data_IF_348004528635
#
_entry.id   IF_348004528635
#
_cell.length_a   1.000
_cell.length_b   1.000
_cell.length_c   1.000
_cell.angle_alpha   90.00
_cell.angle_beta   90.00
_cell.angle_gamma   90.00
#
_symmetry.space_group_name_H-M   'P 1'
#
loop_
_entity.id
_entity.type
_entity.pdbx_description
1 polymer ?
#
# COMPACT_ATOMS: atom_id res chain seq x y z
N UNK A 1 -25.71 3.41 8.23
CA UNK A 1 -25.27 4.88 7.55
C UNK A 1 -23.90 5.25 8.08
N UNK A 2 -23.18 5.26 7.05
CA UNK A 2 -21.41 5.06 7.75
C UNK A 2 -21.12 7.34 7.97
N UNK A 3 -21.87 7.54 9.14
CA UNK A 3 -21.45 9.20 9.31
C UNK A 3 -19.49 9.25 9.48
N UNK A 4 -19.22 10.08 8.53
CA UNK A 4 -17.80 10.46 8.68
C UNK A 4 -17.87 11.62 9.42
N UNK A 5 -17.09 11.28 11.18
CA UNK A 5 -17.36 12.04 11.70
C UNK A 5 -18.50 11.92 13.17
N UNK A 6 -18.41 11.56 14.34
CA UNK A 6 -19.48 11.50 14.90
C UNK A 6 -19.91 13.24 15.74
N UNK A 7 -21.18 13.87 15.78
CA UNK A 7 -21.07 15.02 16.38
C UNK A 7 -20.17 15.67 16.97
N UNK A 8 -19.26 16.02 17.66
CA UNK A 8 -18.79 16.42 19.31
C UNK A 8 -17.26 16.16 19.55
N UNK A 9 -16.89 15.56 18.37
CA UNK A 9 -15.40 15.34 18.23
C UNK A 9 -14.60 16.61 17.90
N UNK A 10 -13.69 16.67 19.46
CA UNK A 10 -12.53 17.46 18.79
C UNK A 10 -11.08 17.67 18.03
N UNK A 11 -10.43 18.40 17.91
CA UNK A 11 -9.00 17.63 17.52
C UNK A 11 -8.28 17.48 17.99
N UNK A 12 -8.02 17.60 19.35
CA UNK A 12 -7.78 16.90 20.73
C UNK A 12 -7.62 15.84 20.77
N UNK A 13 -9.07 15.53 20.63
CA UNK A 13 -9.85 13.67 20.88
C UNK A 13 -9.37 12.75 19.74
N UNK A 14 -8.94 13.58 18.44
CA UNK A 14 -8.83 12.57 17.24
C UNK A 14 -7.12 12.30 17.39
N UNK A 15 -6.13 13.66 17.98
CA UNK A 15 -5.11 13.51 18.72
C UNK A 15 -4.37 12.30 19.59
N UNK A 16 -5.48 12.35 20.79
CA UNK A 16 -5.45 11.65 21.68
C UNK A 16 -5.89 10.07 21.08
N UNK A 17 -6.26 10.26 20.39
CA UNK A 17 -6.90 8.70 19.60
C UNK A 17 -5.56 8.10 19.19
N UNK A 18 -5.09 9.29 18.47
CA UNK A 18 -4.15 8.58 17.50
C UNK A 18 -2.83 7.88 18.31
N UNK A 19 -2.72 8.87 19.76
CA UNK A 19 -1.26 9.04 20.33
C UNK A 19 -1.76 7.28 20.95
N UNK A 20 -3.20 6.84 21.61
CA UNK A 20 -3.39 5.64 22.08
C UNK A 20 -3.25 4.33 21.21
N UNK A 21 -3.93 4.81 19.58
CA UNK A 21 -3.59 3.83 18.75
C UNK A 21 -2.33 3.15 18.59
N UNK A 22 -1.32 4.21 18.56
CA UNK A 22 0.60 3.70 18.06
C UNK A 22 0.79 3.50 19.21
N UNK A 23 0.58 3.87 20.54
CA UNK A 23 0.87 3.28 21.44
C UNK A 23 0.26 1.43 21.84
N UNK A 24 -1.06 1.67 21.43
CA UNK A 24 -1.56 -0.03 21.52
C UNK A 24 -0.99 -0.59 20.42
N UNK A 25 -0.32 -0.44 18.97
CA UNK A 25 0.45 -0.95 18.07
C UNK A 25 1.78 -1.51 18.40
N UNK A 26 2.32 -0.15 18.98
CA UNK A 26 3.59 -0.85 19.98
C UNK A 26 3.44 -1.35 20.46
N UNK A 27 2.50 -2.00 21.64
CA UNK A 27 2.49 -2.90 22.67
C UNK A 27 2.34 -4.02 22.26
N UNK A 28 1.28 -4.20 20.89
CA UNK A 28 1.22 -5.13 20.14
C UNK A 28 2.23 -6.09 19.43
N UNK A 29 3.06 -4.93 18.37
CA UNK A 29 4.45 -4.84 17.99
C UNK A 29 5.57 -5.91 18.73
N UNK A 30 5.70 -5.05 20.07
CA UNK A 30 6.74 -5.86 21.05
C UNK A 30 6.18 -7.60 21.91
N UNK A 31 5.06 -7.83 21.36
CA UNK A 31 4.34 -8.98 22.00
C UNK A 31 5.00 -10.05 21.21
N UNK A 32 6.02 -10.96 22.04
CA UNK A 32 6.27 -12.11 21.75
C UNK A 32 5.82 -13.15 21.15
N UNK A 33 4.39 -13.42 21.70
CA UNK A 33 3.51 -14.60 21.49
C UNK A 33 2.71 -13.79 20.19
N UNK A 34 2.54 -12.67 19.48
CA UNK A 34 1.96 -12.37 18.40
C UNK A 34 3.01 -13.16 16.86
N UNK A 35 1.87 -13.92 16.48
CA UNK A 35 1.82 -14.41 15.20
C UNK A 35 2.36 -13.21 14.22
N UNK A 36 4.26 -13.35 13.72
CA UNK A 36 4.77 -12.39 12.78
C UNK A 36 3.72 -12.20 11.72
N UNK A 37 3.88 -10.43 11.47
CA UNK A 37 2.96 -9.93 9.99
C UNK A 37 1.38 -10.13 10.24
N UNK A 38 0.89 -10.39 11.60
CA UNK A 38 -0.98 -10.70 11.77
C UNK A 38 -0.82 -9.22 12.31
N UNK A 39 0.34 -8.29 12.53
CA UNK A 39 -0.55 -6.87 13.31
C UNK A 39 -0.56 -5.72 11.21
N UNK A 40 -0.66 -6.36 10.75
CA UNK A 40 -1.02 -5.47 9.83
C UNK A 40 -2.64 -6.00 9.53
N UNK A 41 -3.18 -7.18 9.61
CA UNK A 41 -4.24 -7.17 9.38
C UNK A 41 -5.06 -6.53 10.98
N UNK A 42 -4.76 -6.44 12.29
CA UNK A 42 -5.41 -5.56 13.41
C UNK A 42 -5.54 -4.41 12.53
N UNK A 43 -4.20 -3.75 12.09
CA UNK A 43 -4.19 -2.60 11.88
C UNK A 43 -5.71 -2.04 10.87
N UNK A 44 -5.59 -3.02 10.10
CA UNK A 44 -7.10 -2.72 9.07
C UNK A 44 -8.32 -3.16 9.37
N UNK A 45 -7.99 -3.57 10.32
CA UNK A 45 -9.84 -4.09 11.40
C UNK A 45 -10.08 -2.86 12.31
N UNK A 46 -9.09 -2.59 12.96
CA UNK A 46 -9.12 -1.21 13.86
C UNK A 46 -9.34 0.00 12.47
N UNK A 47 -8.73 -0.12 11.43
CA UNK A 47 -9.33 1.28 10.36
C UNK A 47 -10.74 1.01 10.12
N UNK A 48 -11.21 -0.65 10.36
CA UNK A 48 -12.68 -0.56 9.29
C UNK A 48 -13.65 -0.50 10.80
N UNK A 49 -13.34 0.58 11.80
CA UNK A 49 -14.20 0.55 12.97
C UNK A 49 -14.28 2.11 13.64
N UNK A 50 -12.98 2.63 13.70
CA UNK A 50 -12.54 3.78 14.10
C UNK A 50 -13.15 4.78 13.21
N UNK A 51 -14.20 5.92 13.41
CA UNK A 51 -14.15 7.07 13.07
C UNK A 51 -12.90 8.15 12.65
N UNK A 52 -12.66 7.82 10.85
CA UNK A 52 -11.53 8.32 10.68
C UNK A 52 -11.73 9.50 9.88
N UNK A 53 -10.95 10.59 9.73
CA UNK A 53 -11.46 11.63 8.57
C UNK A 53 -10.39 11.52 7.38
N UNK A 54 -11.01 11.94 6.01
CA UNK A 54 -10.84 11.43 4.69
C UNK A 54 -8.90 11.46 4.72
N UNK A 55 -8.63 12.26 5.20
CA UNK A 55 -7.07 12.19 5.18
C UNK A 55 -6.10 11.71 6.21
N UNK A 56 -6.86 10.89 6.69
CA UNK A 56 -6.32 9.90 7.65
C UNK A 56 -6.37 8.69 7.10
N UNK A 57 -7.60 8.25 6.28
CA UNK A 57 -7.96 6.93 6.03
C UNK A 57 -6.93 6.40 5.08
N UNK A 58 -5.99 6.97 4.66
CA UNK A 58 -4.89 5.74 3.73
C UNK A 58 -3.61 5.87 4.66
N UNK A 59 -3.30 6.70 5.63
CA UNK A 59 -2.39 6.41 6.81
C UNK A 59 -3.22 4.95 7.45
N UNK A 60 -4.33 4.84 8.16
CA UNK A 60 -4.67 3.77 8.72
C UNK A 60 -4.62 2.76 8.48
N UNK A 61 -4.93 2.61 6.91
CA UNK A 61 -5.23 1.54 5.99
C UNK A 61 -4.20 1.22 5.60
N UNK A 62 -2.59 1.53 5.74
CA UNK A 62 -1.86 1.34 4.30
C UNK A 62 -0.51 2.34 4.91
N UNK A 63 -0.76 2.73 6.44
CA UNK A 63 0.40 3.51 6.46
C UNK A 63 0.64 4.53 5.40
N UNK A 64 0.64 5.22 4.72
CA UNK A 64 0.82 6.41 4.45
C UNK A 64 1.20 7.54 4.94
N UNK A 65 2.50 7.77 5.12
CA UNK A 65 3.42 8.98 5.12
C UNK A 65 3.96 9.55 4.59
N UNK A 66 3.10 10.95 4.33
CA UNK A 66 3.22 12.03 2.92
C UNK A 66 4.25 12.68 3.21
N UNK A 67 4.66 13.04 4.39
CA UNK A 67 6.02 14.01 5.09
C UNK A 67 7.36 12.96 4.86
N UNK A 68 7.24 11.33 4.94
CA UNK A 68 8.41 10.37 5.05
C UNK A 68 8.20 10.16 3.66
N UNK A 69 7.65 9.73 2.75
CA UNK A 69 7.41 9.55 1.08
C UNK A 69 7.11 7.92 1.55
N UNK A 70 6.50 7.52 2.36
CA UNK A 70 6.30 5.74 2.69
C UNK A 70 5.13 5.35 2.76
N UNK A 71 5.22 4.11 2.35
CA UNK A 71 3.76 3.66 2.05
C UNK A 71 4.03 2.31 2.83
N UNK A 72 3.23 1.51 3.35
CA UNK A 72 3.13 0.17 4.09
C UNK A 72 2.63 -0.86 2.67
N UNK A 73 3.62 -1.62 2.50
CA UNK A 73 3.04 -3.16 1.57
C UNK A 73 2.29 -4.18 2.41
N UNK A 74 1.29 -5.22 1.71
CA UNK A 74 0.34 -5.51 2.30
C UNK A 74 -0.37 -6.71 1.22
N UNK A 75 -0.35 -7.59 2.01
CA UNK A 75 -0.87 -9.11 0.95
C UNK A 75 -1.99 -8.33 0.41
N UNK A 76 -2.60 -8.97 -0.67
CA UNK A 76 -3.46 -8.94 -1.55
C UNK A 76 -3.51 -6.95 -2.55
N UNK A 77 -2.10 -6.61 -1.91
CA UNK A 77 -1.95 -5.35 -3.11
C UNK A 77 -1.13 -5.96 -3.99
N UNK A 78 -1.11 -5.36 -4.83
CA UNK A 78 0.37 -5.50 -6.25
C UNK A 78 0.98 -4.27 -6.44
N UNK A 79 2.19 -4.75 -6.98
CA UNK A 79 3.23 -3.52 -7.24
C UNK A 79 3.34 -3.85 -8.36
N UNK A 80 3.14 -2.25 -9.08
CA UNK A 80 3.42 -2.16 -10.64
C UNK A 80 5.31 -1.60 -10.37
N UNK A 81 5.97 -2.29 -11.66
CA UNK A 81 6.72 -1.65 -11.80
C UNK A 81 7.39 -0.84 -13.47
N UNK A 82 7.32 0.63 -13.10
CA UNK A 82 7.21 0.72 -14.11
C UNK A 82 9.05 1.01 -14.60
N UNK A 83 9.64 0.80 -16.00
CA UNK A 83 11.05 0.73 -16.39
C UNK A 83 11.24 1.72 -17.09
N UNK A 84 12.16 2.71 -17.12
CA UNK A 84 12.41 3.42 -18.30
C UNK A 84 13.41 2.38 -19.54
N UNK A 85 12.55 2.84 -20.63
CA UNK A 85 13.08 2.00 -21.97
C UNK A 85 15.06 2.56 -22.04
N UNK A 86 15.80 3.42 -21.28
CA UNK A 86 16.44 4.01 -21.56
C UNK A 86 17.19 4.20 -20.03
N UNK A 87 18.44 4.15 -19.96
CA UNK A 87 19.51 4.52 -18.72
C UNK A 87 20.66 4.59 -19.66
N UNK A 88 21.26 5.57 -19.08
CA UNK A 88 22.48 5.78 -19.79
C UNK A 88 23.51 5.18 -18.53
N UNK A 89 24.38 4.21 -18.95
CA UNK A 89 25.40 3.44 -18.48
C UNK A 89 26.44 4.43 -18.79
N UNK A 90 27.22 4.72 -18.00
CA UNK A 90 28.71 5.40 -18.25
C UNK A 90 29.96 4.13 -18.64
N UNK A 91 31.01 3.85 -19.76
CA UNK A 91 31.74 3.24 -19.39
C UNK A 91 32.67 2.85 -18.41
N UNK A 92 32.64 4.27 -17.65
CA UNK A 92 33.72 4.69 -16.44
C UNK A 92 33.20 4.61 -15.15
N UNK A 93 31.78 3.80 -15.60
CA UNK A 93 30.94 3.92 -14.19
C UNK A 93 31.15 2.27 -13.66
N UNK A 94 31.59 1.61 -12.81
CA UNK A 94 31.92 -0.06 -12.02
C UNK A 94 30.17 -0.17 -11.78
N UNK A 95 29.10 0.70 -11.85
CA UNK A 95 28.05 -0.10 -11.41
C UNK A 95 27.38 -0.35 -13.09
N UNK A 96 28.20 -0.50 -14.16
CA UNK A 96 27.65 -1.13 -15.74
C UNK A 96 26.51 -2.68 -15.46
N UNK A 97 26.91 -3.15 -14.40
CA UNK A 97 26.05 -4.78 -14.48
C UNK A 97 24.49 -4.02 -13.77
N UNK A 98 24.13 -2.87 -13.47
CA UNK A 98 22.62 -2.44 -13.81
C UNK A 98 22.21 -1.93 -14.96
N UNK A 99 22.47 -1.71 -15.82
CA UNK A 99 22.49 -1.53 -17.26
C UNK A 99 20.80 -1.87 -17.94
N UNK A 100 21.08 -3.05 -17.40
CA UNK A 100 19.79 -4.12 -18.33
C UNK A 100 18.72 -4.31 -17.56
N UNK A 101 17.86 -3.63 -17.59
CA UNK A 101 16.45 -4.04 -17.12
C UNK A 101 15.22 -4.38 -18.17
N UNK A 102 14.28 -4.67 -18.18
CA UNK A 102 13.25 -5.31 -18.81
C UNK A 102 12.95 -3.75 -19.37
N UNK A 103 12.29 -3.55 -20.79
CA UNK A 103 11.46 -2.52 -21.15
C UNK A 103 10.42 -2.87 -20.70
N UNK A 104 9.09 -1.80 -20.04
CA UNK A 104 8.05 -2.08 -19.99
C UNK A 104 7.89 -1.64 -18.11
N UNK A 105 6.39 -2.60 -18.19
CA UNK A 105 5.69 -2.64 -17.09
C UNK A 105 5.79 -4.59 -16.70
N UNK A 106 5.90 -4.31 -15.33
CA UNK A 106 6.33 -5.43 -14.53
C UNK A 106 5.01 -5.43 -12.88
N UNK A 107 4.26 -6.27 -12.71
CA UNK A 107 3.01 -6.46 -12.04
C UNK A 107 3.39 -7.54 -11.61
N UNK A 108 3.57 -7.48 -9.65
CA UNK A 108 3.91 -8.23 -8.67
C UNK A 108 3.01 -8.49 -7.39
N UNK A 109 2.18 -9.79 -7.53
CA UNK A 109 1.34 -9.41 -6.41
C UNK A 109 1.75 -9.84 -5.00
N UNK A 110 1.49 -8.76 -4.07
CA UNK A 110 1.61 -9.04 -2.93
C UNK A 110 0.81 -10.40 -2.27
N UNK A 111 1.24 -11.47 -0.96
CA UNK A 111 0.43 -12.56 -1.02
C UNK A 111 1.22 -12.75 0.47
N UNK A 112 0.45 -13.82 1.23
CA UNK A 112 1.27 -14.02 2.77
C UNK A 112 1.65 -15.88 1.86
N UNK A 113 2.37 -16.21 2.73
CA UNK A 113 2.97 -17.46 2.55
C UNK A 113 3.77 -17.75 4.05
N UNK A 114 3.90 -18.63 4.50
CA UNK A 114 4.44 -19.19 6.03
C UNK A 114 5.87 -19.15 6.00
N UNK A 115 6.43 -18.63 7.06
CA UNK A 115 7.73 -18.04 7.40
C UNK A 115 8.79 -19.15 7.56
N UNK A 116 9.51 -19.26 6.83
CA UNK A 116 11.03 -20.48 6.53
C UNK A 116 10.55 -21.35 7.76
N UNK A 117 9.55 -22.27 7.49
CA UNK A 117 9.43 -23.62 8.48
C UNK A 117 8.46 -23.47 9.35
N UNK A 118 8.26 -22.37 9.90
CA UNK A 118 6.65 -21.62 10.90
C UNK A 118 5.77 -21.55 10.24
N UNK A 119 4.73 -22.31 10.20
CA UNK A 119 3.46 -22.40 9.87
C UNK A 119 2.58 -21.32 10.39
N UNK A 120 2.97 -20.89 11.78
CA UNK A 120 2.76 -19.71 12.24
C UNK A 120 2.79 -18.53 11.97
N UNK A 121 4.28 -18.40 11.58
CA UNK A 121 4.70 -16.52 10.97
C UNK A 121 4.17 -16.35 9.36
N UNK A 122 3.50 -15.11 9.54
CA UNK A 122 3.07 -14.73 8.15
C UNK A 122 4.13 -13.98 7.41
N UNK A 123 4.79 -14.06 6.40
CA UNK A 123 5.16 -13.33 5.16
C UNK A 123 4.82 -12.85 3.80
N UNK A 124 5.11 -11.74 3.70
CA UNK A 124 5.05 -11.06 2.64
C UNK A 124 5.83 -11.98 1.32
N UNK A 125 5.01 -12.19 0.59
CA UNK A 125 5.94 -12.67 -1.00
C UNK A 125 5.70 -12.05 -1.93
N UNK A 126 6.17 -11.72 -3.10
CA UNK A 126 6.08 -11.05 -4.10
C UNK A 126 5.47 -12.13 -5.78
N UNK A 127 5.51 -12.93 -5.73
CA UNK A 127 4.60 -14.13 -6.33
C UNK A 127 4.44 -15.24 -5.94
N UNK A 128 2.55 -15.30 -5.81
CA UNK A 128 2.20 -17.31 -5.65
C UNK A 128 2.65 -18.12 -5.98
N UNK A 129 3.28 -18.12 -7.48
CA UNK A 129 3.77 -19.32 -8.11
C UNK A 129 5.23 -19.81 -7.69
N UNK A 130 5.60 -18.87 -7.97
CA UNK A 130 7.30 -18.84 -7.29
C UNK A 130 7.31 -19.73 -5.67
N UNK A 131 6.16 -19.12 -4.78
CA UNK A 131 6.68 -19.32 -3.63
C UNK A 131 6.11 -20.78 -3.32
N UNK A 132 5.54 -21.46 -4.27
CA UNK A 132 5.36 -22.84 -4.51
C UNK A 132 6.98 -23.76 -4.82
N UNK A 133 7.44 -22.87 -5.88
CA UNK A 133 8.74 -23.79 -6.16
C UNK A 133 9.90 -23.34 -5.55
N UNK A 134 9.90 -22.26 -4.07
CA UNK A 134 10.61 -21.47 -3.86
C UNK A 134 12.08 -21.60 -4.65
N UNK A 135 12.53 -21.21 -5.67
CA UNK A 135 13.30 -20.81 -6.55
C UNK A 135 14.61 -20.63 -5.84
N UNK A 136 16.00 -21.76 -5.63
CA UNK A 136 17.30 -20.93 -5.00
C UNK A 136 17.75 -20.01 -5.86
N UNK A 137 17.54 -18.53 -4.81
CA UNK A 137 18.33 -17.32 -5.30
C UNK A 137 20.06 -16.66 -4.28
N UNK A 138 21.07 -16.66 -4.79
CA UNK A 138 22.12 -16.27 -3.78
C UNK A 138 22.33 -14.14 -4.41
N UNK A 139 21.93 -14.11 -5.31
CA UNK A 139 21.86 -12.35 -5.86
C UNK A 139 21.51 -11.63 -4.50
N UNK A 140 22.26 -10.87 -4.19
CA UNK A 140 22.29 -9.48 -3.01
C UNK A 140 21.64 -8.24 -3.54
N UNK A 141 20.39 -8.18 -3.88
CA UNK A 141 19.58 -7.61 -4.43
C UNK A 141 20.03 -6.04 -3.71
N UNK A 142 19.86 -6.10 -2.32
CA UNK A 142 20.38 -4.63 -1.89
C UNK A 142 21.93 -3.92 -2.43
N UNK A 143 22.80 -4.78 -3.05
CA UNK A 143 23.53 -4.11 -3.64
C UNK A 143 23.52 -3.78 -5.32
N UNK A 144 22.75 -4.84 -5.63
CA UNK A 144 22.74 -4.87 -7.41
C UNK A 144 22.20 -4.54 -7.54
N UNK A 145 20.87 -3.97 -6.69
CA UNK A 145 19.33 -4.28 -7.51
C UNK A 145 18.40 -5.41 -7.57
N UNK A 146 17.17 -5.33 -7.83
CA UNK A 146 16.11 -6.80 -7.99
C UNK A 146 15.99 -6.42 -9.43
N UNK A 147 16.10 -7.60 -10.51
CA UNK A 147 16.02 -7.41 -11.84
C UNK A 147 14.28 -8.06 -11.91
N UNK A 148 13.99 -9.08 -10.93
CA UNK A 148 12.69 -9.43 -11.03
C UNK A 148 12.39 -9.79 -9.33
N UNK A 149 10.82 -10.16 -9.65
CA UNK A 149 10.34 -10.93 -8.30
C UNK A 149 11.36 -12.27 -8.06
N UNK A 150 11.91 -12.64 -8.65
CA UNK A 150 12.41 -13.62 -8.50
C UNK A 150 13.97 -13.49 -7.11
N UNK A 151 14.15 -12.31 -7.78
CA UNK A 151 15.21 -11.95 -6.91
C UNK A 151 15.26 -12.11 -5.67
N UNK A 152 13.61 -11.71 -5.23
CA UNK A 152 13.01 -11.50 -3.73
C UNK A 152 13.26 -12.86 -2.87
N UNK A 153 13.56 -14.01 -3.16
CA UNK A 153 13.16 -15.33 -3.07
C UNK A 153 14.75 -15.67 -2.31
N UNK A 154 15.79 -14.46 -2.26
CA UNK A 154 16.91 -14.96 -1.44
C UNK A 154 16.41 -14.56 -0.64
N UNK A 155 16.62 -16.23 0.88
CA UNK A 155 17.08 -16.40 1.30
C UNK A 155 17.09 -14.45 2.86
N UNK A 156 16.56 -14.49 3.38
CA UNK A 156 16.26 -13.24 4.18
C UNK A 156 15.77 -12.34 3.77
N UNK A 157 14.80 -12.12 2.53
CA UNK A 157 14.32 -10.84 1.58
C UNK A 157 13.26 -11.30 2.33
N UNK A 158 12.52 -12.63 2.03
CA UNK A 158 11.24 -12.09 2.63
C UNK A 158 10.80 -11.81 4.18
N UNK A 159 10.09 -10.69 4.31
CA UNK A 159 9.67 -10.16 5.29
C UNK A 159 8.13 -10.14 6.02
N UNK A 160 8.00 -10.01 7.27
CA UNK A 160 6.46 -9.80 7.29
C UNK A 160 6.00 -8.39 7.00
N UNK A 161 6.79 -7.70 7.30
CA UNK A 161 6.17 -6.27 7.02
C UNK A 161 7.54 -5.60 6.05
N UNK A 162 6.39 -5.08 5.01
CA UNK A 162 7.45 -3.90 3.94
C UNK A 162 6.92 -2.81 4.04
N UNK A 163 7.64 -1.88 3.51
CA UNK A 163 7.38 -0.42 3.10
C UNK A 163 7.90 -0.10 2.22
N UNK A 164 7.38 0.33 0.93
CA UNK A 164 7.88 1.23 0.08
C UNK A 164 8.26 2.79 0.25
N UNK A 165 9.38 3.39 0.40
CA UNK A 165 9.82 4.13 0.61
C UNK A 165 10.65 5.43 -0.95
N UNK A 166 10.13 6.42 -1.07
CA UNK A 166 10.95 7.18 -2.05
C UNK A 166 12.01 8.10 -1.44
N UNK A 167 12.97 8.35 -2.56
CA UNK A 167 13.64 9.18 -2.51
C UNK A 167 13.41 10.68 -2.31
N UNK A 168 14.12 11.94 -1.73
CA UNK A 168 13.71 13.07 -1.22
C UNK A 168 14.07 13.69 -3.32
N UNK A 169 14.85 13.23 -3.25
CA UNK A 169 15.47 13.78 -5.00
C UNK A 169 15.89 12.36 -5.64
N UNK A 170 14.83 12.27 -6.61
CA UNK A 170 14.65 11.17 -7.10
C UNK A 170 16.73 11.59 -8.67
N UNK A 171 17.22 10.13 -8.96
CA UNK A 171 18.62 10.46 -9.82
C UNK A 171 18.08 10.69 -11.43
N UNK A 172 18.74 11.50 -11.88
CA UNK A 172 19.37 11.87 -13.30
C UNK A 172 18.99 10.58 -14.37
N UNK A 173 19.15 10.70 -15.70
CA UNK A 173 19.00 9.85 -16.74
C UNK A 173 20.03 8.34 -16.48
N UNK A 174 20.85 9.08 -15.23
CA UNK A 174 21.88 7.40 -15.67
C UNK A 174 21.33 6.50 -14.42
N UNK A 175 20.51 6.98 -13.26
CA UNK A 175 20.15 5.83 -12.75
C UNK A 175 20.96 5.70 -11.50
N UNK A 176 20.68 4.83 -10.23
CA UNK A 176 21.37 4.65 -9.26
C UNK A 176 22.06 3.45 -8.77
N UNK A 177 22.82 2.83 -8.00
CA UNK A 177 22.94 1.78 -7.07
C UNK A 177 22.70 2.24 -5.93
N UNK A 178 22.57 3.45 -5.44
CA UNK A 178 22.05 4.06 -3.93
C UNK A 178 20.94 3.55 -3.98
N UNK A 179 20.76 2.65 -3.19
CA UNK A 179 18.85 2.44 -2.07
C UNK A 179 18.55 3.64 -2.15
N UNK A 180 19.12 5.08 -1.18
CA UNK A 180 18.67 6.48 -1.14
C UNK A 180 18.57 7.36 -2.08
N UNK A 181 18.75 6.93 -3.28
CA UNK A 181 18.38 7.79 -4.91
C UNK A 181 17.32 6.84 -5.56
N UNK A 182 16.82 5.83 -5.12
CA UNK A 182 15.72 4.79 -6.00
C UNK A 182 14.49 4.86 -4.71
N UNK A 183 13.21 4.34 -5.76
CA UNK A 183 11.98 3.90 -4.84
C UNK A 183 13.52 2.64 -4.27
N UNK A 184 12.72 2.57 -2.84
CA UNK A 184 12.99 1.37 -1.93
C UNK A 184 12.22 0.39 -1.57
N UNK A 185 12.12 -0.38 -0.95
CA UNK A 185 11.40 -1.72 -0.06
C UNK A 185 12.17 -1.94 1.17
N UNK A 186 11.67 -1.74 2.24
CA UNK A 186 12.64 -1.48 3.07
C UNK A 186 11.80 -2.78 3.60
N UNK A 187 11.77 -4.23 4.33
CA UNK A 187 11.67 -5.45 5.27
C UNK A 187 12.04 -5.40 6.54
N UNK A 188 11.17 -5.90 7.38
CA UNK A 188 11.60 -5.85 8.61
C UNK A 188 10.85 -6.88 9.55
N UNK A 189 11.10 -7.70 10.54
CA UNK A 189 10.37 -8.45 11.02
C UNK A 189 9.14 -7.61 12.67
N UNK A 190 9.19 -6.73 12.22
CA UNK A 190 8.63 -5.81 13.50
C UNK A 190 8.26 -4.19 12.69
N UNK A 191 7.19 -3.73 13.03
CA UNK A 191 7.04 -2.40 12.53
C UNK A 191 7.81 -1.45 13.25
N UNK A 192 8.30 -1.86 14.12
CA UNK A 192 9.45 -0.96 14.94
C UNK A 192 10.53 -0.45 14.32
N UNK A 193 10.78 -1.91 13.76
CA UNK A 193 12.58 -1.92 12.93
C UNK A 193 11.62 -1.61 11.62
N UNK A 194 10.78 -1.29 11.24
CA UNK A 194 10.62 -0.40 10.26
C UNK A 194 10.46 1.13 10.19
N UNK A 195 9.90 1.45 11.37
CA UNK A 195 9.55 3.04 11.93
C UNK A 195 11.66 3.50 12.34
N UNK A 196 12.55 2.56 12.92
CA UNK A 196 13.30 2.90 13.08
C UNK A 196 14.73 2.50 12.21
N UNK A 197 14.10 1.68 11.05
CA UNK A 197 14.97 1.41 10.40
C UNK A 197 16.39 0.66 10.95
N UNK A 198 15.96 0.00 11.98
CA UNK A 198 16.91 -1.24 12.68
C UNK A 198 16.93 -2.57 11.99
N UNK A 199 17.76 -3.36 12.07
CA UNK A 199 17.78 -4.38 11.72
C UNK A 199 16.93 -5.10 10.10
N UNK A 200 16.68 -3.95 9.27
CA UNK A 200 16.16 -4.06 8.27
C UNK A 200 16.98 -4.76 7.04
N UNK A 201 15.88 -5.50 5.86
CA UNK A 201 16.81 -5.68 4.94
C UNK A 201 15.93 -4.27 3.92
N UNK A 202 16.98 -4.38 2.72
CA UNK A 202 16.34 -3.18 1.91
C UNK A 202 16.79 -3.50 0.02
N UNK A 203 15.99 -2.92 -0.89
CA UNK A 203 16.42 -3.82 -2.13
C UNK A 203 15.58 -2.59 -2.57
N UNK A 204 15.61 -2.17 -3.98
CA UNK A 204 15.08 -1.15 -4.96
C UNK A 204 15.13 -2.30 -6.64
N UNK A 205 14.43 -1.84 -7.24
CA UNK A 205 14.32 -2.53 -8.60
C UNK A 205 15.48 -2.23 -9.55
N UNK A 206 16.52 -2.47 -10.05
CA UNK A 206 17.67 -1.92 -11.01
C UNK A 206 16.91 -1.26 -12.21
N UNK A 207 18.03 -0.35 -12.47
CA UNK A 207 17.75 0.92 -13.20
C UNK A 207 16.44 1.74 -12.81
N UNK A 208 16.33 2.91 -13.15
CA UNK A 208 15.18 3.74 -13.12
C UNK A 208 13.73 3.05 -13.55
N UNK A 209 13.43 3.02 -12.11
CA UNK A 209 12.38 2.49 -11.87
C UNK A 209 11.20 3.51 -11.27
N UNK A 210 10.02 3.42 -11.62
CA UNK A 210 8.58 3.86 -10.45
C UNK A 210 8.23 2.80 -10.26
N UNK A 211 7.88 2.62 -8.53
CA UNK A 211 6.96 1.41 -7.90
C UNK A 211 6.04 2.02 -7.54
N UNK A 212 4.93 1.51 -8.11
CA UNK A 212 3.41 1.97 -7.73
C UNK A 212 2.60 1.18 -6.68
N UNK A 213 2.36 1.60 -5.59
CA UNK A 213 1.17 0.47 -4.72
C UNK A 213 0.03 0.03 -5.45
N UNK A 214 -0.82 -0.54 -5.69
CA UNK A 214 -1.99 -0.92 -6.06
C UNK A 214 -2.85 -1.46 -5.17
N UNK A 215 -4.08 -0.89 -5.57
CA UNK A 215 -5.45 -2.06 -4.30
C UNK A 215 -6.25 -2.52 -5.31
N UNK A 216 -6.68 -3.60 -5.09
CA UNK A 216 -7.88 -4.38 -5.26
C UNK A 216 -9.04 -3.74 -5.09
N UNK A 217 -10.07 -2.74 -6.04
CA UNK A 217 -11.00 -2.45 -6.23
C UNK A 217 -12.64 -3.15 -6.87
N UNK A 218 -13.63 -3.00 -6.60
CA UNK A 218 -14.65 -4.10 -7.49
C UNK A 218 -15.41 -2.83 -8.22
N UNK A 219 -15.29 -2.57 -9.57
CA UNK A 219 -15.90 -1.62 -9.91
C UNK A 219 -16.64 -2.32 -11.19
N UNK A 220 -18.29 -2.24 -11.00
CA UNK A 220 -19.43 -3.58 -11.60
C UNK A 220 -19.02 -4.65 -11.35
N UNK A 221 -18.57 -5.34 -10.59
CA UNK A 221 -18.66 -6.58 -9.88
C UNK A 221 -17.20 -7.16 -10.93
N UNK A 222 -16.18 -6.29 -11.07
CA UNK A 222 -15.16 -6.67 -11.58
C UNK A 222 -13.83 -6.06 -11.27
N UNK A 223 -12.91 -6.82 -10.67
CA UNK A 223 -11.86 -6.77 -9.91
C UNK A 223 -11.17 -5.45 -10.95
N UNK A 224 -10.59 -4.76 -10.15
CA UNK A 224 -9.85 -3.85 -10.46
C UNK A 224 -8.55 -3.47 -10.06
N UNK A 225 -7.24 -3.23 -10.16
CA UNK A 225 -6.38 -2.70 -9.34
C UNK A 225 -6.11 -1.09 -9.88
N UNK A 226 -6.04 0.14 -8.60
CA UNK A 226 -5.72 1.30 -8.74
C UNK A 226 -4.47 1.43 -7.90
N UNK A 227 -3.76 2.58 -8.26
CA UNK A 227 -2.95 3.16 -7.07
C UNK A 227 -3.74 3.34 -5.67
N UNK A 228 -2.88 3.51 -5.09
CA UNK A 228 -3.05 3.66 -3.52
C UNK A 228 -3.18 5.27 -3.54
N UNK A 229 -3.94 5.55 -2.83
CA UNK A 229 -4.25 7.11 -3.05
C UNK A 229 -5.13 7.55 -4.57
N UNK A 230 -5.84 6.40 -4.67
CA UNK A 230 -6.61 6.82 -6.60
C UNK A 230 -8.23 6.89 -5.37
N UNK A 231 -8.80 8.35 -5.86
CA UNK A 231 -9.90 8.24 -4.87
C UNK A 231 -10.73 8.35 -6.09
N UNK A 232 -12.43 8.66 -5.87
CA UNK A 232 -13.51 7.99 -6.56
C UNK A 232 -13.75 8.89 -7.58
N UNK A 233 -13.57 10.35 -7.21
CA UNK A 233 -13.39 11.27 -8.69
C UNK A 233 -12.53 10.70 -9.63
N UNK A 234 -11.23 10.13 -9.55
CA UNK A 234 -10.17 9.78 -10.38
C UNK A 234 -10.65 8.41 -10.93
N UNK A 235 -11.04 7.33 -10.29
CA UNK A 235 -11.63 5.89 -10.87
C UNK A 235 -13.04 6.46 -11.72
N UNK A 236 -13.56 7.39 -11.21
CA UNK A 236 -14.83 7.61 -12.49
C UNK A 236 -14.77 8.52 -13.62
N UNK A 237 -14.23 9.57 -13.67
CA UNK A 237 -12.59 10.03 -14.62
C UNK A 237 -12.48 9.07 -15.73
N UNK A 238 -12.24 7.68 -15.10
CA UNK A 238 -11.97 7.14 -16.45
C UNK A 238 -13.06 5.98 -16.70
N UNK A 239 -14.11 6.48 -16.14
CA UNK A 239 -15.35 5.13 -16.93
C UNK A 239 -16.25 6.10 -17.15
N UNK A 240 -16.52 6.58 -16.83
CA UNK A 240 -18.26 8.13 -16.82
C UNK A 240 -17.63 9.39 -17.26
N UNK A 241 -18.13 10.50 -17.79
CA UNK A 241 -17.83 11.43 -17.97
C UNK A 241 -18.24 12.64 -16.23
N UNK A 242 -17.64 12.64 -15.76
CA UNK A 242 -17.92 13.69 -14.36
C UNK A 242 -19.02 14.30 -15.30
N UNK A 243 -20.36 14.69 -14.23
CA UNK A 243 -20.64 15.83 -15.00
C UNK A 243 -20.13 17.04 -14.47
N UNK A 244 -20.55 18.11 -14.93
CA UNK A 244 -20.00 19.10 -15.44
C UNK A 244 -20.40 19.99 -14.42
N UNK A 245 -20.43 19.46 -12.93
CA UNK A 245 -21.20 20.31 -12.13
C UNK A 245 -20.84 21.86 -12.01
N UNK A 246 -21.50 22.88 -12.26
CA UNK A 246 -21.12 24.32 -11.93
C UNK A 246 -20.82 24.39 -10.35
N UNK A 247 -19.69 25.49 -9.82
CA UNK A 247 -19.36 25.82 -8.67
C UNK A 247 -21.06 26.08 -8.04
N UNK A 248 -21.30 25.10 -6.66
CA UNK A 248 -22.55 25.17 -6.01
C UNK A 248 -23.89 24.39 -6.13
N UNK A 249 -24.00 23.45 -7.10
CA UNK A 249 -24.70 22.39 -7.31
C UNK A 249 -24.42 21.14 -6.90
N UNK A 250 -24.69 20.75 -6.22
CA UNK A 250 -25.01 19.21 -5.75
C UNK A 250 -25.00 17.92 -6.88
N UNK A 251 -24.45 16.82 -6.79
CA UNK A 251 -24.38 15.83 -7.67
C UNK A 251 -25.64 14.78 -7.04
N UNK A 252 -26.15 15.21 -6.23
CA UNK A 252 -27.10 14.22 -5.61
C UNK A 252 -27.93 14.21 -6.15
N UNK A 253 -28.72 15.17 -7.33
CA UNK A 253 -29.45 15.60 -8.30
C UNK A 253 -29.04 15.10 -9.52
N UNK A 254 -28.35 14.70 -9.69
CA UNK A 254 -27.64 14.38 -11.20
C UNK A 254 -28.14 12.31 -10.92
N UNK A 255 -28.90 12.16 -11.94
CA UNK A 255 -29.12 10.54 -11.98
C UNK A 255 -28.86 9.90 -12.41
N UNK A 256 -27.87 8.73 -12.00
CA UNK A 256 -27.00 7.72 -11.99
C UNK A 256 -26.19 7.53 -10.84
N UNK A 257 -26.35 7.78 -9.66
CA UNK A 257 -24.96 7.57 -8.81
C UNK A 257 -24.39 6.66 -8.39
N UNK A 258 -22.79 6.58 -8.32
CA UNK A 258 -22.07 5.56 -8.33
C UNK A 258 -22.01 5.47 -6.53
N UNK A 259 -22.59 3.89 -6.37
CA UNK A 259 -22.70 3.97 -4.77
C UNK A 259 -21.17 3.10 -4.21
N UNK A 260 -20.21 3.76 -3.96
CA UNK A 260 -19.26 3.18 -2.97
C UNK A 260 -19.63 2.11 -1.54
N UNK A 261 -19.65 1.63 -1.78
CA UNK A 261 -19.98 0.38 -0.61
C UNK A 261 -18.79 0.26 0.11
N UNK A 262 -18.11 0.30 1.68
CA UNK A 262 -17.19 -0.17 1.94
C UNK A 262 -17.39 -1.40 2.55
N UNK A 263 -16.16 -2.64 3.07
CA UNK A 263 -16.73 -3.01 4.19
C UNK A 263 -16.65 -3.17 5.61
N UNK A 264 -17.18 -3.11 6.43
CA UNK A 264 -17.28 -2.68 7.27
C UNK A 264 -17.06 -3.98 8.27
N UNK A 265 -16.73 -4.62 9.65
CA UNK A 265 -17.17 -5.35 10.39
C UNK A 265 -18.47 -4.67 11.30
N UNK A 266 -19.62 -4.99 12.51
CA UNK A 266 -20.45 -4.70 12.93
C UNK A 266 -20.95 -5.44 13.86
N UNK A 267 -21.52 -4.44 14.87
CA UNK A 267 -21.85 -5.75 16.00
C UNK A 267 -20.65 -6.48 16.81
N UNK A 268 -21.22 -6.84 18.04
CA UNK A 268 -20.38 -7.99 18.99
C UNK A 268 -20.21 -9.54 18.45
N UNK A 269 -20.92 -9.06 17.10
CA UNK A 269 -20.10 -10.71 16.86
C UNK A 269 -19.41 -10.85 15.57
N UNK A 270 -19.19 -9.42 14.92
CA UNK A 270 -18.26 -9.42 13.66
C UNK A 270 -18.24 -9.51 13.07
N UNK A 271 -19.66 -9.59 12.14
CA UNK A 271 -19.99 -9.61 11.15
C UNK A 271 -19.67 -8.86 9.93
N UNK A 272 -18.81 -9.29 8.79
CA UNK A 272 -18.73 -8.84 7.59
C UNK A 272 -19.87 -8.50 7.13
N UNK A 273 -19.96 -6.98 6.96
CA UNK A 273 -21.21 -5.91 6.35
C UNK A 273 -20.80 -5.01 4.89
N UNK A 274 -21.41 -5.08 3.43
CA UNK A 274 -20.87 -3.77 2.73
C UNK A 274 -21.71 -2.72 3.60
N UNK A 275 -21.36 -1.82 3.61
CA UNK A 275 -22.32 -0.38 3.88
C UNK A 275 -22.11 0.73 2.95
N UNK A 276 -23.27 0.92 2.29
CA UNK A 276 -23.02 2.79 1.79
C UNK A 276 -22.30 3.66 2.50
N UNK A 277 -21.68 4.55 2.12
CA UNK A 277 -20.95 5.53 2.45
C UNK A 277 -21.66 6.50 2.37
N UNK A 278 -22.38 6.96 3.48
CA UNK A 278 -24.28 8.10 3.33
C UNK A 278 -23.38 9.32 3.72
N UNK A 279 -22.61 10.09 3.22
CA UNK A 279 -22.24 11.56 3.63
C UNK A 279 -23.78 12.37 3.98
N UNK A 280 -23.43 13.19 5.17
CA UNK A 280 -25.13 13.85 5.52
C UNK A 280 -24.47 14.90 4.80
N UNK A 281 -23.59 15.87 4.46
CA UNK A 281 -23.61 16.97 3.92
C UNK A 281 -22.31 17.43 2.97
N UNK A 282 -21.58 18.34 2.40
CA UNK A 282 -20.89 18.98 1.78
C UNK A 282 -19.32 18.87 1.14
N UNK A 283 -19.08 17.29 2.12
CA UNK A 283 -18.07 16.27 1.82
C UNK A 283 -17.81 15.73 0.59
N UNK A 284 -17.30 16.46 -0.61
CA UNK A 284 -16.34 15.81 -1.79
C UNK A 284 -16.53 14.49 -1.55
N UNK A 285 -17.68 13.74 -2.02
CA UNK A 285 -17.80 11.92 -1.71
C UNK A 285 -16.71 11.75 -2.59
N UNK A 286 -16.84 12.31 -4.06
CA UNK A 286 -15.46 11.95 -4.93
C UNK A 286 -13.85 12.27 -4.86
N UNK A 287 -13.55 12.89 -3.72
CA UNK A 287 -12.33 13.11 -2.94
C UNK A 287 -11.92 12.12 -1.93
N UNK A 288 -13.00 10.98 -1.64
CA UNK A 288 -12.54 9.97 -0.58
C UNK A 288 -11.78 9.17 -1.57
N UNK A 289 -10.50 8.45 -0.70
CA UNK A 289 -9.37 7.65 -0.95
C UNK A 289 -10.24 6.27 -1.17
N UNK A 290 -9.91 5.36 -2.05
CA UNK A 290 -10.27 3.96 -2.11
C UNK A 290 -9.75 3.03 -1.40
N UNK A 291 -10.35 2.41 -0.45
CA UNK A 291 -9.76 1.18 -0.26
C UNK A 291 -9.90 0.07 -0.49
N UNK A 292 -8.76 -1.06 -0.49
CA UNK A 292 -8.92 -2.77 -0.70
C UNK A 292 -10.36 -3.26 -0.23
N UNK A 293 -10.78 -3.82 -1.46
CA UNK A 293 -12.19 -4.34 -1.29
C UNK A 293 -13.25 -3.40 -1.82
N UNK A 294 -13.57 -2.03 -1.81
CA UNK A 294 -14.55 -1.05 -2.06
C UNK A 294 -15.03 -1.44 -3.03
N UNK A 295 -16.30 -1.65 -3.19
CA UNK A 295 -17.17 -2.02 -4.47
C UNK A 295 -17.78 -0.63 -5.02
N UNK A 296 -17.63 -0.42 -6.17
CA UNK A 296 -18.85 1.04 -6.67
C UNK A 296 -19.00 0.03 -7.97
N UNK A 297 -20.64 0.65 -7.79
CA UNK A 297 -21.84 0.16 -8.96
C UNK A 297 -22.39 1.39 -9.18
N UNK A 298 -22.24 1.88 -10.79
CA UNK A 298 -22.49 2.82 -11.24
C UNK A 298 -24.25 2.88 -11.75
#
# INVERSE_FOLDING_TARGET
>A
TLTITPQGITQTDLDTLKTDYDDFIGKLDSNQNLIKGILTLVKTRIAQRIPLLVNQILDYYYGLDIANRAVDLQAGMRLRVDYQNYQLVHPAQSTANSGFVGSGTSYYDLNYIDGNGSTTDLIINFDAFLSQIQPYVTTDIATVGAGSSLDTFRVGYQKPYFRLVYPSQAETSAGSLEPGKAATLIGATSLTALDTKTDVVSFYFRGRATVIPEIAVVLQGQKVFVPVGTTLRQLLAQTVSLPSVLPGQFLLESTGKPRLSRLLHEGVSNQPSYRFINLEENIPVFDLPLVKGDRIIL
#
